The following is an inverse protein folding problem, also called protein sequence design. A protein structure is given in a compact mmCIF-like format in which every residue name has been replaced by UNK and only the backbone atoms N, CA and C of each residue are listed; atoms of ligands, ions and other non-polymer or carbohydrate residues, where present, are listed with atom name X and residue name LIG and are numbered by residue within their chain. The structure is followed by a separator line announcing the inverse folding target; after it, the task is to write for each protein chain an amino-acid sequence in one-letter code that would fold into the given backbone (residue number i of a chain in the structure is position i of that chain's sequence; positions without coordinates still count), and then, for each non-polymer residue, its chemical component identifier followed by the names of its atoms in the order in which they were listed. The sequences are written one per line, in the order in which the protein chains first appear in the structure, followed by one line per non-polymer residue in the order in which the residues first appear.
data_IF_955479838598
#
_entry.id   IF_955479838598
#
_cell.length_a   1.000
_cell.length_b   1.000
_cell.length_c   1.000
_cell.angle_alpha   90.00
_cell.angle_beta   90.00
_cell.angle_gamma   90.00
#
_symmetry.space_group_name_H-M   'P 1'
#
loop_
_entity.id
_entity.type
_entity.pdbx_description
1 polymer ?
#
# COMPACT_ATOMS: atom_id res chain seq x y z
N UNK A 1 -16.40 14.40 -6.44
CA UNK A 1 -15.92 15.80 -6.03
C UNK A 1 -14.36 15.66 -6.35
N UNK A 2 -14.10 16.87 -6.10
CA UNK A 2 -12.67 17.89 -6.30
C UNK A 2 -11.78 17.56 -5.37
N UNK A 3 -10.56 16.93 -4.72
CA UNK A 3 -9.92 16.86 -3.71
C UNK A 3 -8.84 18.13 -3.92
N UNK A 4 -8.17 18.56 -2.62
CA UNK A 4 -7.49 19.41 -3.17
C UNK A 4 -5.86 19.49 -3.01
N UNK A 5 -5.64 18.00 -2.34
CA UNK A 5 -4.48 17.23 -2.02
C UNK A 5 -4.24 15.91 -3.43
N UNK A 6 -5.52 15.45 -3.80
CA UNK A 6 -4.90 14.08 -4.42
C UNK A 6 -5.58 14.40 -5.72
N UNK A 7 -5.28 13.68 -6.92
CA UNK A 7 -5.66 13.63 -8.50
C UNK A 7 -6.45 12.33 -8.50
N UNK A 8 -7.49 11.78 -8.72
CA UNK A 8 -7.97 10.76 -8.73
C UNK A 8 -7.99 10.02 -10.24
N UNK A 9 -7.83 9.42 -10.77
CA UNK A 9 -8.04 8.39 -12.67
C UNK A 9 -8.89 7.09 -11.87
N UNK A 10 -9.97 6.97 -13.12
CA UNK A 10 -10.47 5.59 -13.51
C UNK A 10 -9.54 4.79 -14.65
N UNK A 11 -9.18 3.73 -14.20
CA UNK A 11 -8.70 3.31 -15.79
C UNK A 11 -9.29 1.64 -15.87
N UNK A 12 -9.29 0.62 -17.22
CA UNK A 12 -9.91 -0.69 -17.11
C UNK A 12 -10.88 -0.34 -16.95
N UNK A 13 -11.92 0.28 -16.99
CA UNK A 13 -13.42 0.28 -17.22
C UNK A 13 -13.94 0.55 -15.59
N UNK A 14 -13.17 1.34 -15.04
CA UNK A 14 -13.38 1.66 -13.62
C UNK A 14 -12.62 0.16 -12.49
N UNK A 15 -12.36 -0.58 -12.89
CA UNK A 15 -11.59 -1.62 -12.22
C UNK A 15 -10.27 -1.09 -11.52
N UNK A 16 -9.44 -0.39 -12.15
CA UNK A 16 -8.48 0.03 -11.40
C UNK A 16 -8.31 1.90 -11.15
N UNK A 17 -8.17 2.33 -10.26
CA UNK A 17 -8.16 3.31 -9.51
C UNK A 17 -6.69 4.26 -9.22
N UNK A 18 -6.41 4.82 -9.95
CA UNK A 18 -5.07 5.51 -9.64
C UNK A 18 -5.23 6.95 -8.94
N UNK A 19 -4.30 6.54 -7.66
CA UNK A 19 -4.42 8.10 -6.75
C UNK A 19 -3.17 8.80 -6.92
N UNK A 20 -3.03 9.90 -7.40
CA UNK A 20 -1.76 10.66 -7.56
C UNK A 20 -2.08 11.84 -5.94
N UNK A 21 -1.03 11.73 -5.22
CA UNK A 21 -0.36 12.74 -3.54
C UNK A 21 -0.13 13.71 -4.60
N UNK A 22 -1.16 15.06 -4.72
CA UNK A 22 -0.82 16.26 -5.70
C UNK A 22 -0.12 17.23 -4.64
N UNK A 23 0.68 17.46 -3.98
CA UNK A 23 1.41 18.54 -3.33
C UNK A 23 3.48 18.43 -3.39
N UNK A 24 3.58 18.88 -4.65
CA UNK A 24 4.95 18.56 -5.43
C UNK A 24 5.92 19.79 -4.40
N UNK A 25 4.83 20.91 -4.06
CA UNK A 25 5.67 22.02 -3.57
C UNK A 25 6.59 21.78 -2.43
N UNK A 26 5.96 21.22 -1.79
CA UNK A 26 6.07 20.13 -0.41
C UNK A 26 6.51 18.99 -0.25
N UNK A 27 7.17 18.32 -1.57
CA UNK A 27 7.52 16.89 -1.85
C UNK A 27 6.32 15.72 -1.65
N UNK A 28 5.60 16.03 -1.43
CA UNK A 28 3.83 15.20 -1.29
C UNK A 28 4.16 14.46 0.41
N UNK A 29 4.50 15.77 0.82
CA UNK A 29 4.28 15.63 2.71
C UNK A 29 2.96 15.58 2.93
N UNK A 30 2.63 14.30 3.59
CA UNK A 30 0.98 14.16 4.07
C UNK A 30 0.52 15.41 5.27
N UNK A 31 0.02 15.97 5.35
CA UNK A 31 -0.91 17.04 6.33
C UNK A 31 -2.13 16.08 6.38
N UNK A 32 -3.10 16.58 7.62
CA UNK A 32 -4.13 16.18 7.80
C UNK A 32 -5.21 16.15 6.80
N UNK A 33 -5.48 17.28 6.11
CA UNK A 33 -6.32 16.97 4.77
C UNK A 33 -6.02 16.15 4.29
N UNK A 34 -5.01 15.80 3.75
CA UNK A 34 -4.37 14.88 2.66
C UNK A 34 -4.97 13.54 3.12
N UNK A 35 -4.58 13.32 4.61
CA UNK A 35 -5.11 12.28 5.47
C UNK A 35 -6.36 11.82 5.43
N UNK A 36 -7.52 13.02 5.84
CA UNK A 36 -8.77 12.48 5.43
C UNK A 36 -9.00 12.50 4.22
N UNK A 37 -8.95 13.08 2.52
CA UNK A 37 -9.31 12.70 1.41
C UNK A 37 -8.63 11.16 0.92
N UNK A 38 -7.29 10.96 1.04
CA UNK A 38 -6.52 9.06 1.28
C UNK A 38 -7.47 8.60 1.85
N UNK A 39 -8.13 8.68 2.85
CA UNK A 39 -9.18 7.50 3.66
C UNK A 39 -10.67 7.84 3.41
N UNK A 40 -10.93 8.96 2.50
CA UNK A 40 -12.52 8.91 1.90
C UNK A 40 -11.86 8.13 -0.08
N UNK A 41 -11.39 8.29 -0.48
CA UNK A 41 -10.66 7.63 -1.65
C UNK A 41 -10.76 6.15 -1.66
N UNK A 42 -10.15 5.68 -0.01
CA UNK A 42 -9.77 4.20 -0.15
C UNK A 42 -11.21 3.67 0.75
N UNK A 43 -12.37 4.44 1.23
CA UNK A 43 -13.15 4.01 1.65
C UNK A 43 -14.09 3.93 0.10
N UNK A 44 -14.41 4.76 -0.53
CA UNK A 44 -15.00 4.74 -1.18
C UNK A 44 -14.39 3.99 -2.53
N UNK A 45 -13.29 3.46 -2.69
CA UNK A 45 -12.28 1.64 -3.25
C UNK A 45 -13.14 0.51 -2.64
N UNK A 46 -13.09 0.85 -1.38
CA UNK A 46 -13.46 -0.75 -0.54
C UNK A 46 -14.93 -1.38 -1.27
N UNK A 47 -16.02 -0.15 -0.61
CA UNK A 47 -17.28 -0.06 -1.19
C UNK A 47 -18.03 -0.38 -2.40
N UNK A 48 -16.73 0.18 -4.01
CA UNK A 48 -16.99 0.34 -4.90
C UNK A 48 -17.08 -1.54 -5.66
N UNK A 49 -17.93 -2.37 -6.70
CA UNK A 49 -18.05 -3.24 -6.58
C UNK A 49 -17.29 -3.76 -8.18
N UNK A 50 -16.90 -2.23 -8.63
CA UNK A 50 -16.08 -2.08 -9.99
C UNK A 50 -14.40 -1.92 -9.81
N UNK A 51 -13.97 -1.43 -8.81
CA UNK A 51 -12.75 -1.02 -8.53
C UNK A 51 -12.28 -2.46 -7.52
N UNK A 52 -11.10 -3.18 -8.48
CA UNK A 52 -10.35 -4.29 -8.47
C UNK A 52 -8.71 -4.40 -7.89
N UNK A 53 -8.30 -3.13 -8.30
CA UNK A 53 -6.73 -2.61 -7.70
C UNK A 53 -6.88 -1.17 -7.52
N UNK A 54 -5.78 -0.25 -6.64
CA UNK A 54 -5.71 0.65 -6.77
C UNK A 54 -4.12 1.09 -6.64
N UNK A 55 -3.59 1.74 -7.39
CA UNK A 55 -2.81 2.32 -7.33
C UNK A 55 -1.76 3.93 -6.98
N UNK A 56 -1.22 3.80 -5.96
CA UNK A 56 -0.75 4.81 -5.29
C UNK A 56 0.59 5.36 -5.68
N UNK A 57 0.25 6.97 -5.96
CA UNK A 57 1.51 7.48 -6.61
C UNK A 57 2.10 9.23 -6.34
N UNK A 58 2.88 9.75 -6.11
CA UNK A 58 2.87 11.14 -5.73
C UNK A 58 3.25 11.90 -7.53
N UNK A 59 3.20 13.16 -7.10
CA UNK A 59 2.94 14.13 -8.14
C UNK A 59 4.50 14.54 -8.45
N UNK A 60 4.68 14.76 -9.84
CA UNK A 60 5.74 14.81 -10.09
C UNK A 60 7.13 13.79 -10.09
N UNK A 61 8.50 14.18 -10.41
CA UNK A 61 9.02 13.01 -10.22
C UNK A 61 10.10 13.23 -8.97
N UNK A 62 10.25 13.83 -7.61
CA UNK A 62 11.14 14.32 -6.69
C UNK A 62 10.37 13.04 -6.11
N UNK A 63 9.50 12.70 -5.22
CA UNK A 63 9.06 12.49 -4.26
C UNK A 63 7.85 11.55 -5.05
N UNK A 64 7.54 10.06 -4.34
CA UNK A 64 6.02 9.51 -3.52
C UNK A 64 5.48 10.50 -2.49
N UNK A 65 6.04 10.08 -1.48
CA UNK A 65 5.79 11.15 -0.14
C UNK A 65 7.09 11.37 0.23
N UNK A 66 7.45 12.57 0.82
CA UNK A 66 8.80 13.22 1.76
C UNK A 66 8.51 13.30 3.29
N UNK A 67 7.32 12.61 3.80
CA UNK A 67 7.30 12.00 5.36
C UNK A 67 5.98 12.97 5.58
N UNK A 68 5.61 13.84 7.11
CA UNK A 68 4.39 14.23 7.10
C UNK A 68 4.86 15.34 7.06
N UNK A 69 3.66 16.47 7.61
CA UNK A 69 4.25 18.33 7.18
C UNK A 69 4.82 18.44 8.25
N UNK A 70 5.66 19.06 8.45
CA UNK A 70 6.50 19.23 9.69
C UNK A 70 6.03 20.31 10.25
N UNK A 71 4.90 21.37 9.51
CA UNK A 71 4.54 22.28 9.95
C UNK A 71 3.83 21.87 10.86
N UNK A 72 2.72 20.88 10.72
CA UNK A 72 1.95 20.18 11.46
C UNK A 72 2.49 19.64 12.81
N UNK A 73 3.78 18.77 12.92
CA UNK A 73 4.33 17.98 13.73
C UNK A 73 4.87 18.94 14.85
N UNK A 74 5.13 20.13 14.27
CA UNK A 74 5.79 21.04 15.64
C UNK A 74 4.82 21.58 16.04
N UNK A 75 3.38 21.13 16.20
CA UNK A 75 1.97 22.26 17.11
C UNK A 75 1.58 21.25 17.58
N UNK A 76 2.25 19.64 17.63
CA UNK A 76 1.69 18.46 18.35
C UNK A 76 2.00 18.84 20.04
N UNK A 77 1.11 18.56 20.81
CA UNK A 77 1.23 18.08 22.34
C UNK A 77 1.04 16.50 22.72
N UNK A 78 1.88 16.12 23.95
CA UNK A 78 1.40 14.96 24.20
C UNK A 78 -0.16 14.46 24.18
N UNK A 79 -0.99 15.39 23.80
CA UNK A 79 -2.15 14.82 23.94
C UNK A 79 -2.94 14.51 22.71
N UNK A 80 -2.74 16.04 22.02
CA UNK A 80 -3.15 15.59 20.49
C UNK A 80 -1.75 14.41 19.52
N UNK A 81 -0.79 14.28 19.93
CA UNK A 81 0.13 13.06 19.28
C UNK A 81 -0.35 11.70 19.17
N UNK A 82 -0.55 11.71 20.35
CA UNK A 82 -1.58 10.57 20.46
C UNK A 82 -2.84 10.05 19.39
N UNK A 83 -3.19 11.32 18.99
CA UNK A 83 -5.08 11.38 18.37
C UNK A 83 -4.21 11.64 16.79
N UNK A 84 -3.56 12.21 16.37
CA UNK A 84 -2.63 12.54 15.64
C UNK A 84 -2.32 10.81 14.71
N UNK A 85 -1.39 10.27 15.84
CA UNK A 85 -0.36 8.61 15.68
C UNK A 85 -1.92 7.97 14.99
N UNK A 86 -2.99 7.76 15.52
CA UNK A 86 -4.01 6.97 15.49
C UNK A 86 -4.33 7.47 13.97
N UNK A 87 -5.20 8.78 13.81
CA UNK A 87 -5.72 8.77 12.70
C UNK A 87 -4.73 8.13 11.36
N UNK A 88 -3.53 8.80 11.43
CA UNK A 88 -2.74 8.00 10.52
C UNK A 88 -3.06 6.44 10.29
N UNK A 89 -2.80 5.68 11.49
CA UNK A 89 -2.86 4.05 11.89
C UNK A 89 -4.25 3.69 11.55
N UNK A 90 -5.16 4.40 11.36
CA UNK A 90 -6.36 3.97 10.73
C UNK A 90 -6.76 4.16 9.28
N UNK A 91 -6.07 5.37 8.30
CA UNK A 91 -5.95 5.34 7.09
C UNK A 91 -5.29 4.22 6.50
N UNK A 92 -3.80 3.95 6.87
CA UNK A 92 -2.90 2.88 6.77
C UNK A 92 -3.61 1.27 7.31
N UNK A 93 -3.96 1.48 8.03
CA UNK A 93 -4.71 -0.22 8.47
C UNK A 93 -5.76 -0.39 7.39
N UNK A 94 -6.53 0.62 6.86
CA UNK A 94 -8.05 0.76 5.70
C UNK A 94 -7.30 0.12 4.37
N UNK A 95 -6.07 1.00 4.50
CA UNK A 95 -5.59 0.25 3.12
C UNK A 95 -5.12 -1.26 3.18
N UNK A 96 -4.56 -1.66 4.64
CA UNK A 96 -3.90 -2.81 4.59
C UNK A 96 -5.19 -3.87 4.19
N UNK A 97 -6.00 -3.62 4.70
CA UNK A 97 -7.56 -4.62 5.03
C UNK A 97 -8.73 -4.05 3.58
N UNK A 98 -7.98 -3.48 3.09
CA UNK A 98 -8.85 -3.12 1.91
C UNK A 98 -9.82 -4.23 1.31
N UNK A 99 -9.14 -5.31 1.02
CA UNK A 99 -9.47 -6.51 0.58
C UNK A 99 -9.24 -6.37 -1.07
N UNK A 100 -8.65 -5.37 -1.49
CA UNK A 100 -8.18 -5.51 -2.69
C UNK A 100 -6.71 -4.99 -2.82
N UNK A 101 -5.79 -5.07 -3.86
CA UNK A 101 -4.16 -4.64 -3.96
C UNK A 101 -4.46 -3.20 -3.96
N UNK A 102 -3.57 -3.10 -3.57
CA UNK A 102 -3.26 -1.51 -3.74
C UNK A 102 -1.78 -1.64 -3.93
N UNK A 103 -1.25 -1.34 -4.66
CA UNK A 103 -0.11 -1.07 -5.56
C UNK A 103 0.42 0.46 -4.77
N UNK A 104 2.23 0.50 -3.98
CA UNK A 104 2.85 1.53 -4.45
C UNK A 104 3.16 2.21 -5.11
N UNK A 105 3.20 2.88 -6.39
CA UNK A 105 4.23 3.13 -7.28
C UNK A 105 5.56 4.48 -6.36
N UNK A 106 6.30 3.88 -6.48
CA UNK A 106 7.12 5.10 -5.95
C UNK A 106 8.51 5.78 -6.31
N UNK A 107 7.64 6.95 -7.08
CA UNK A 107 8.32 7.52 -7.91
C UNK A 107 9.55 8.54 -7.76
N UNK A 108 9.73 8.19 -6.26
CA UNK A 108 11.20 9.45 -5.77
C UNK A 108 11.44 8.68 -4.30
N UNK A 109 11.35 9.95 -3.18
CA UNK A 109 11.21 9.56 -1.77
C UNK A 109 10.13 9.34 -1.06
N UNK A 110 10.37 8.12 -0.74
CA UNK A 110 9.49 7.31 0.38
C UNK A 110 9.94 7.48 1.65
N UNK A 111 10.03 8.50 2.34
CA UNK A 111 10.56 9.32 4.09
C UNK A 111 9.33 9.13 4.75
N UNK A 112 9.59 8.63 6.04
CA UNK A 112 8.82 8.43 7.37
C UNK A 112 7.46 8.00 6.66
N UNK A 113 6.69 8.57 6.77
CA UNK A 113 5.05 8.63 6.69
C UNK A 113 4.87 7.96 5.38
N UNK A 114 5.60 8.50 4.50
CA UNK A 114 5.76 7.89 2.88
C UNK A 114 6.19 6.44 3.08
N UNK A 115 7.12 6.40 3.77
CA UNK A 115 7.80 4.68 3.94
C UNK A 115 6.45 3.93 4.63
N UNK A 116 6.11 4.55 5.55
CA UNK A 116 4.84 3.81 6.49
C UNK A 116 3.38 3.41 5.00
N UNK A 117 3.40 4.61 4.40
CA UNK A 117 2.12 4.58 3.77
C UNK A 117 2.64 3.68 2.86
N UNK A 118 3.86 3.26 2.26
CA UNK A 118 4.17 2.24 0.87
C UNK A 118 3.81 0.77 1.89
N UNK A 119 4.56 0.90 2.96
CA UNK A 119 4.26 -0.76 3.44
C UNK A 119 2.85 -0.96 3.89
N UNK A 120 2.17 -0.20 3.69
CA UNK A 120 1.03 -0.29 4.33
C UNK A 120 0.05 -1.17 3.13
N UNK A 121 0.56 -0.38 2.01
CA UNK A 121 0.23 -1.29 0.21
C UNK A 121 0.44 -2.41 0.03
N UNK A 122 0.32 -3.24 -0.64
CA UNK A 122 0.07 -4.75 -1.08
C UNK A 122 1.32 -5.04 -1.35
N UNK A 123 1.55 -4.32 -2.41
CA UNK A 123 2.58 -4.58 -3.44
C UNK A 123 3.36 -2.89 -3.74
N UNK A 124 4.82 -2.62 -3.72
CA UNK A 124 5.87 -1.79 -3.33
C UNK A 124 6.43 -1.81 -4.92
N UNK A 125 6.38 -0.79 -6.05
CA UNK A 125 7.13 -0.61 -7.05
C UNK A 125 7.96 0.17 -6.49
N UNK A 126 9.37 0.32 -6.62
CA UNK A 126 9.86 1.59 -6.68
C UNK A 126 10.86 2.34 -8.37
N UNK A 127 10.77 3.51 -8.43
CA UNK A 127 11.90 3.78 -9.37
C UNK A 127 13.45 3.35 -8.98
N UNK A 128 13.97 3.28 -10.03
CA UNK A 128 15.51 2.87 -9.52
C UNK A 128 16.30 4.47 -8.96
N UNK A 129 15.61 5.40 -9.19
CA UNK A 129 15.78 6.67 -8.35
C UNK A 129 15.56 6.75 -6.95
N UNK A 130 14.25 5.81 -7.02
CA UNK A 130 13.55 5.74 -5.42
C UNK A 130 14.69 6.13 -4.21
N UNK A 131 14.16 6.81 -3.29
CA UNK A 131 15.00 6.50 -1.74
C UNK A 131 13.71 5.87 -0.35
N UNK A 132 14.27 5.15 0.21
CA UNK A 132 13.36 4.81 0.88
C UNK A 132 14.06 5.11 2.41
N UNK A 133 13.29 5.05 4.07
CA UNK A 133 13.75 5.35 5.39
C UNK A 133 12.59 5.84 6.06
N UNK A 134 13.32 5.36 7.24
CA UNK A 134 12.65 6.44 8.50
C UNK A 134 13.25 7.42 9.17
N UNK A 135 13.30 8.29 8.58
CA UNK A 135 14.66 9.31 9.20
C UNK A 135 13.81 10.30 10.58
N UNK A 136 12.79 10.03 11.25
CA UNK A 136 11.79 10.94 12.12
C UNK A 136 13.22 10.95 13.62
N UNK A 137 13.82 9.84 13.83
CA UNK A 137 14.71 9.66 14.95
C UNK A 137 15.30 11.38 14.51
N UNK A 138 15.79 11.97 13.52
CA UNK A 138 16.56 12.84 13.29
C UNK A 138 16.12 14.42 13.47
N UNK A 139 14.57 14.38 13.53
CA UNK A 139 13.25 14.82 14.72
C UNK A 139 13.43 14.66 16.21
N UNK A 140 14.49 14.18 16.26
CA UNK A 140 13.95 13.53 18.06
C UNK A 140 12.77 12.96 18.45
N UNK A 141 12.36 12.37 16.91
CA UNK A 141 10.75 11.49 17.23
C UNK A 141 10.87 10.08 17.08
N UNK A 142 9.65 9.44 16.55
CA UNK A 142 9.59 7.74 16.34
C UNK A 142 8.57 8.01 15.02
N UNK A 143 8.94 6.95 14.28
CA UNK A 143 7.55 6.79 13.49
C UNK A 143 5.96 6.54 14.05
N UNK A 144 5.31 7.25 13.49
CA UNK A 144 3.80 7.44 14.04
C UNK A 144 2.74 6.42 13.65
N UNK A 145 2.90 6.00 12.06
CA UNK A 145 1.67 5.55 11.79
C UNK A 145 2.01 4.03 11.16
N UNK A 146 2.92 3.25 12.38
CA UNK A 146 2.88 1.77 12.49
C UNK A 146 4.57 1.39 11.69
N UNK A 147 5.40 2.37 11.27
CA UNK A 147 6.21 2.39 10.56
C UNK A 147 7.33 1.27 11.48
N UNK A 148 7.26 1.23 12.75
CA UNK A 148 8.09 0.67 13.82
C UNK A 148 8.00 -1.11 14.05
N UNK A 149 6.40 -1.05 13.46
CA UNK A 149 5.83 -2.47 13.26
C UNK A 149 5.80 -2.96 11.99
N UNK A 150 5.09 -2.42 10.95
CA UNK A 150 5.74 -3.06 9.57
C UNK A 150 7.05 -3.25 9.09
N UNK A 151 8.04 -1.97 8.98
CA UNK A 151 9.31 -2.65 9.10
C UNK A 151 9.91 -4.00 9.44
N UNK A 152 9.80 -3.96 10.52
CA UNK A 152 11.02 -5.31 11.18
C UNK A 152 9.86 -6.69 10.98
N UNK A 153 8.61 -6.28 10.10
CA UNK A 153 7.75 -7.93 9.73
C UNK A 153 8.08 -7.94 8.02
N UNK A 154 8.49 -6.65 7.45
CA UNK A 154 9.09 -6.64 6.19
C UNK A 154 10.45 -7.58 5.85
N UNK A 155 11.50 -6.66 6.72
CA UNK A 155 12.83 -6.73 6.47
C UNK A 155 13.69 -7.27 7.67
N UNK A 156 12.75 -7.73 9.05
CA UNK A 156 13.42 -8.44 10.26
C UNK A 156 14.41 -6.88 10.72
N UNK A 157 14.15 -8.11 12.40
CA UNK A 157 14.35 -6.68 13.14
C UNK A 157 15.62 -6.01 13.61
N UNK A 158 16.44 -7.01 13.09
CA UNK A 158 18.22 -6.17 13.23
C UNK A 158 17.93 -5.55 11.56
N UNK A 159 17.66 -5.21 10.99
CA UNK A 159 17.87 -4.33 9.68
C UNK A 159 16.62 -3.32 9.89
N UNK A 160 15.48 -3.48 10.32
CA UNK A 160 14.74 -2.30 10.98
C UNK A 160 15.08 -1.37 11.49
N UNK A 161 15.73 -1.74 12.56
CA UNK A 161 16.34 -1.04 14.42
C UNK A 161 17.49 -0.55 13.17
N UNK A 162 17.80 -0.52 12.89
CA UNK A 162 19.53 -0.18 11.84
C UNK A 162 19.05 1.00 11.30
N UNK A 163 17.61 0.97 10.32
CA UNK A 163 17.15 1.90 9.97
C UNK A 163 16.50 3.09 10.46
N UNK A 164 15.89 2.50 11.63
CA UNK A 164 14.75 3.47 12.33
C UNK A 164 15.76 4.26 13.01
N UNK A 165 17.22 4.05 14.02
CA UNK A 165 17.85 4.31 14.87
C UNK A 165 19.01 5.16 13.79
N UNK A 166 19.33 4.99 12.77
CA UNK A 166 19.98 5.60 12.08
C UNK A 166 19.99 7.05 11.09
N UNK A 167 17.99 7.08 11.40
CA UNK A 167 17.40 7.59 9.92
C UNK A 167 17.80 7.77 9.15
N UNK A 168 18.88 6.71 7.88
CA UNK A 168 19.67 6.41 6.86
C UNK A 168 18.43 6.03 6.02
N UNK A 169 18.51 6.48 4.76
CA UNK A 169 17.96 6.77 3.66
C UNK A 169 18.78 5.51 2.56
N UNK A 170 17.77 4.63 2.38
CA UNK A 170 18.37 3.15 1.34
C UNK A 170 17.89 3.82 0.21
N UNK A 171 18.82 2.81 -1.20
CA UNK A 171 18.86 2.93 -2.54
C UNK A 171 17.11 2.05 -2.85
N UNK A 172 16.47 2.15 -3.71
CA UNK A 172 15.60 1.42 -4.19
C UNK A 172 16.29 0.09 -4.30
N UNK A 173 16.97 -0.25 -4.82
CA UNK A 173 17.94 -1.86 -4.98
C UNK A 173 18.21 -2.36 -3.47
N UNK A 174 18.72 -1.76 -2.63
CA UNK A 174 19.08 -1.73 -1.57
C UNK A 174 17.41 -2.76 -0.61
N UNK A 175 16.35 -1.63 -1.02
CA UNK A 175 15.02 -1.66 -0.37
C UNK A 175 14.87 -2.92 -1.09
N UNK A 176 14.70 -3.47 -2.14
CA UNK A 176 14.27 -4.55 -2.63
C UNK A 176 14.85 -5.77 -2.44
N UNK A 177 16.41 -5.63 -1.86
CA UNK A 177 17.27 -6.47 -1.48
C UNK A 177 16.63 -7.36 -0.01
N UNK A 178 16.62 -6.38 0.74
CA UNK A 178 16.50 -6.71 1.98
C UNK A 178 14.43 -7.27 1.94
N UNK A 179 13.37 -6.90 0.82
CA UNK A 179 12.37 -7.52 1.32
C UNK A 179 11.22 -6.19 1.25
N UNK A 180 11.81 -5.19 1.44
CA UNK A 180 11.22 -3.33 1.59
C UNK A 180 10.28 -3.27 -0.16
N UNK A 181 11.09 -3.64 -1.35
CA UNK A 181 10.65 -3.09 -2.04
C UNK A 181 10.56 -4.63 -3.12
N UNK A 182 9.30 -4.69 -3.54
CA UNK A 182 9.20 -6.18 -4.61
C UNK A 182 9.29 -5.80 -5.83
N UNK A 183 9.67 -4.39 -6.39
CA UNK A 183 10.61 -4.69 -7.73
C UNK A 183 10.69 -3.27 -7.83
N UNK A 184 12.08 -3.27 -8.92
CA UNK A 184 12.62 -1.74 -8.97
C UNK A 184 12.78 -1.93 -10.88
N UNK A 185 12.26 -0.32 -11.13
CA UNK A 185 11.99 -0.22 -12.65
C UNK A 185 12.87 0.95 -12.98
N UNK A 186 13.36 1.00 -14.16
CA UNK A 186 13.71 2.69 -14.81
C UNK A 186 12.42 3.80 -14.58
N UNK A 187 12.87 5.02 -14.05
CA UNK A 187 12.07 5.61 -13.55
C UNK A 187 10.91 6.32 -14.68
N UNK A 188 11.09 6.29 -15.42
CA UNK A 188 10.34 6.36 -16.68
C UNK A 188 9.59 4.98 -17.12
N UNK A 189 9.69 4.02 -17.02
CA UNK A 189 8.70 2.86 -16.85
C UNK A 189 7.90 2.41 -15.53
N UNK A 190 7.66 3.26 -14.52
CA UNK A 190 7.51 3.04 -13.46
C UNK A 190 6.00 2.69 -13.55
N UNK A 191 5.28 3.90 -14.07
CA UNK A 191 3.78 3.76 -14.00
C UNK A 191 3.25 2.81 -15.25
N UNK A 192 4.28 2.74 -15.92
CA UNK A 192 3.33 1.54 -17.28
C UNK A 192 3.73 0.50 -16.44
N UNK A 193 4.48 -0.02 -15.46
CA UNK A 193 4.84 -0.95 -14.60
C UNK A 193 3.93 -1.35 -13.84
N UNK A 194 3.64 -0.56 -13.01
CA UNK A 194 2.48 -0.63 -12.21
C UNK A 194 1.07 -0.29 -12.92
N UNK A 195 0.70 0.03 -13.81
CA UNK A 195 -0.69 0.18 -14.52
C UNK A 195 -0.93 -1.28 -15.10
N UNK A 196 0.39 -1.89 -15.94
CA UNK A 196 0.12 -3.14 -16.03
C UNK A 196 -0.13 -4.35 -15.06
N UNK A 197 1.06 -4.00 -14.03
CA UNK A 197 0.38 -4.93 -12.77
C UNK A 197 -0.76 -4.92 -12.01
N UNK A 198 -1.25 -3.15 -12.22
CA UNK A 198 -2.51 -3.35 -11.69
C UNK A 198 -3.79 -4.02 -12.90
N UNK A 199 -3.96 -4.11 -14.10
CA UNK A 199 -4.73 -4.73 -14.73
C UNK A 199 -4.46 -6.03 -14.80
N UNK A 200 -3.31 -7.23 -14.58
CA UNK A 200 -3.27 -8.09 -14.33
C UNK A 200 -3.75 -8.33 -13.20
N UNK A 201 -4.19 -7.91 -12.11
CA UNK A 201 -4.37 -8.18 -10.37
C UNK A 201 -6.14 -8.05 -10.70
N UNK A 202 -6.25 -6.64 -11.17
CA UNK A 202 -7.73 -6.58 -11.45
C UNK A 202 -8.33 -7.64 -12.20
N UNK A 203 -7.90 -8.48 -13.09
CA UNK A 203 -8.46 -9.24 -13.98
C UNK A 203 -8.40 -10.74 -13.07
N UNK A 204 -7.74 -11.03 -12.06
CA UNK A 204 -7.84 -12.07 -10.96
C UNK A 204 -9.06 -12.34 -10.10
N UNK A 205 -10.14 -13.78 -9.35
CA UNK A 205 -11.26 -13.71 -8.97
C UNK A 205 -11.00 -12.89 -7.54
N UNK A 206 -11.99 -12.09 -7.78
CA UNK A 206 -12.02 -10.68 -6.60
C UNK A 206 -12.28 -11.58 -5.11
N UNK A 207 -13.06 -12.29 -5.18
CA UNK A 207 -12.58 -13.09 -3.80
C UNK A 207 -11.90 -13.73 -3.36
N UNK A 208 -11.03 -14.84 -4.26
CA UNK A 208 -9.60 -15.41 -3.62
C UNK A 208 -8.82 -14.78 -3.94
N UNK A 209 -8.78 -13.05 -4.56
CA UNK A 209 -7.82 -12.29 -3.74
C UNK A 209 -7.95 -11.53 -2.87
N UNK A 210 -9.68 -11.00 -2.52
CA UNK A 210 -9.66 -10.59 -0.97
C UNK A 210 -9.31 -11.63 0.24
N UNK A 211 -9.54 -13.10 -0.25
CA UNK A 211 -9.26 -14.39 0.80
C UNK A 211 -7.64 -14.58 0.88
N UNK A 212 -6.77 -14.44 -0.09
CA UNK A 212 -5.78 -14.50 -0.23
C UNK A 212 -5.27 -13.26 0.92
N UNK A 213 -5.36 -11.71 0.45
CA UNK A 213 -4.66 -10.85 1.18
C UNK A 213 -5.03 -10.98 2.71
N UNK A 214 -6.44 -11.14 3.39
CA UNK A 214 -7.02 -11.76 4.53
C UNK A 214 -6.03 -12.45 5.28
N UNK A 215 -5.82 -14.28 4.63
CA UNK A 215 -5.52 -15.16 5.10
C UNK A 215 -3.67 -14.28 5.53
N UNK A 216 -3.23 -13.55 4.60
CA UNK A 216 -1.89 -13.29 4.53
C UNK A 216 -1.82 -12.30 5.80
N UNK A 217 -2.45 -11.70 5.27
CA UNK A 217 -2.66 -10.26 6.96
C UNK A 217 -2.65 -10.94 8.31
N UNK A 218 -4.11 -11.76 8.33
CA UNK A 218 -4.43 -12.23 9.43
C UNK A 218 -3.69 -12.84 10.08
N UNK A 219 -3.37 -14.03 9.42
CA UNK A 219 -2.32 -15.33 9.56
C UNK A 219 -1.29 -14.78 10.37
N UNK A 220 -0.42 -13.66 9.63
CA UNK A 220 0.67 -13.05 10.20
C UNK A 220 0.20 -12.82 11.88
N UNK A 221 -0.83 -12.06 12.22
CA UNK A 221 -1.25 -12.01 13.56
C UNK A 221 -1.48 -13.10 14.48
N UNK A 222 -1.20 -14.74 14.08
CA UNK A 222 -2.23 -15.42 14.43
C UNK A 222 -1.22 -16.50 14.90
N UNK A 223 -0.94 -17.31 15.76
CA UNK A 223 -0.34 -18.85 15.55
C UNK A 223 -0.49 -19.58 14.30
N UNK A 224 0.56 -20.27 14.15
CA UNK A 224 0.87 -21.00 13.17
C UNK A 224 -0.66 -21.74 12.93
N UNK A 225 -0.67 -23.00 13.73
CA UNK A 225 -1.31 -23.34 14.34
C UNK A 225 -3.28 -23.09 13.71
N UNK A 226 -3.25 -22.07 14.14
CA UNK A 226 -4.49 -21.11 13.86
C UNK A 226 -4.76 -20.31 12.62
N UNK A 227 -3.57 -19.58 11.89
CA UNK A 227 -3.09 -20.11 10.65
C UNK A 227 -3.48 -20.65 9.69
N UNK A 228 -3.82 -21.75 9.91
CA UNK A 228 -3.60 -23.19 9.35
C UNK A 228 -5.25 -23.34 8.70
N UNK A 229 -5.52 -23.42 10.06
CA UNK A 229 -7.32 -23.23 9.85
C UNK A 229 -7.78 -22.10 9.48
N UNK A 230 -7.89 -20.87 9.86
CA UNK A 230 -8.36 -20.03 8.91
C UNK A 230 -8.06 -20.32 8.00
N UNK A 231 -6.88 -20.26 7.34
CA UNK A 231 -6.91 -20.42 5.70
C UNK A 231 -7.37 -21.27 5.17
N UNK A 232 -7.64 -22.52 5.84
CA UNK A 232 -8.77 -23.48 5.53
C UNK A 232 -10.15 -22.78 5.41
N UNK A 233 -10.79 -22.61 6.04
CA UNK A 233 -12.06 -21.89 6.13
C UNK A 233 -12.32 -20.67 5.08
N UNK A 234 -11.20 -19.91 4.30
CA UNK A 234 -11.02 -18.89 3.71
C UNK A 234 -10.64 -19.96 1.99
N UNK A 235 -10.46 -20.91 1.93
CA UNK A 235 -10.51 -21.75 0.68
C UNK A 235 -11.75 -22.27 0.79
N UNK A 236 -12.33 -23.09 2.06
CA UNK A 236 -13.87 -23.26 1.75
C UNK A 236 -14.90 -22.53 1.24
N UNK A 237 -14.74 -21.19 1.47
CA UNK A 237 -15.46 -20.12 1.04
C UNK A 237 -15.11 -19.67 -0.32
N UNK A 238 -14.17 -19.91 -0.98
CA UNK A 238 -13.47 -19.43 -2.00
C UNK A 238 -14.12 -20.56 -3.12
N UNK A 239 -14.00 -21.60 -2.58
CA UNK A 239 -14.81 -23.27 -3.40
C UNK A 239 -15.91 -22.77 -3.81
N UNK A 240 -16.50 -22.01 -3.15
CA UNK A 240 -18.19 -22.53 -3.04
C UNK A 240 -18.66 -20.92 -4.48
N UNK A 241 -17.92 -20.29 -4.85
CA UNK A 241 -18.24 -19.29 -5.57
C UNK A 241 -17.98 -19.74 -7.17
N UNK A 242 -18.84 -19.15 -8.19
CA UNK A 242 -18.62 -19.28 -9.86
C UNK A 242 -17.57 -18.86 -10.59
N UNK A 243 -16.70 -18.07 -9.70
CA UNK A 243 -15.29 -17.96 -10.43
C UNK A 243 -14.50 -18.55 -10.09
N UNK A 244 -14.21 -19.89 -9.01
CA UNK A 244 -13.96 -21.12 -8.99
C UNK A 244 -13.94 -21.84 -10.00
N UNK A 245 -15.38 -22.03 -10.47
CA UNK A 245 -16.37 -23.03 -11.15
C UNK A 245 -15.61 -22.82 -12.99
N UNK A 246 -15.37 -21.16 -13.18
CA UNK A 246 -15.21 -21.05 -14.22
C UNK A 246 -13.98 -20.42 -14.40
N UNK A 247 -13.05 -20.81 -13.15
CA UNK A 247 -11.83 -20.81 -13.64
C UNK A 247 -11.21 -22.20 -13.80
N UNK A 248 -11.15 -23.16 -13.23
CA UNK A 248 -11.79 -23.99 -13.26
C UNK A 248 -11.75 -24.94 -14.89
N UNK A 249 -13.12 -24.67 -15.16
CA UNK A 249 -13.19 -24.89 -16.25
C UNK A 249 -12.57 -24.43 -17.71
N UNK A 250 -12.62 -23.39 -17.26
CA UNK A 250 -11.40 -22.62 -18.19
C UNK A 250 -10.28 -22.97 -18.28
N UNK A 251 -9.65 -23.29 -17.34
CA UNK A 251 -8.06 -24.39 -17.77
C UNK A 251 -8.12 -25.76 -17.95
N UNK A 252 -9.31 -26.46 -17.72
CA UNK A 252 -9.39 -27.62 -18.30
C UNK A 252 -9.81 -27.43 -20.33
N UNK A 253 -10.58 -26.57 -20.65
CA UNK A 253 -11.17 -26.17 -21.58
C UNK A 253 -9.61 -25.21 -22.45
N UNK A 254 -8.54 -24.41 -22.06
CA UNK A 254 -7.56 -24.27 -22.66
C UNK A 254 -7.74 -22.64 -22.75
N UNK A 255 -8.90 -21.80 -22.15
CA UNK A 255 -9.03 -20.84 -22.39
C UNK A 255 -9.10 -20.04 -21.37
N UNK A 256 -8.97 -18.72 -21.56
CA UNK A 256 -8.97 -17.47 -20.57
C UNK A 256 -10.05 -17.42 -19.85
N UNK A 257 -10.25 -17.15 -18.21
CA UNK A 257 -10.97 -17.44 -17.51
C UNK A 257 -12.04 -15.57 -17.76
N UNK A 258 -13.21 -15.33 -16.98
CA UNK A 258 -13.56 -14.47 -17.16
C UNK A 258 -14.26 -14.62 -15.88
N UNK A 259 -13.74 -13.62 -14.58
CA UNK A 259 -14.22 -13.99 -13.41
C UNK A 259 -14.98 -12.42 -13.11
N UNK A 260 -16.07 -12.74 -12.10
CA UNK A 260 -17.06 -12.22 -12.00
C UNK A 260 -17.23 -11.27 -10.50
N UNK A 261 -16.94 -11.94 -9.45
CA UNK A 261 -16.83 -11.78 -8.59
C UNK A 261 -17.81 -12.67 -7.79
N UNK A 262 -18.47 -13.75 -8.20
CA UNK A 262 -19.95 -14.10 -7.59
C UNK A 262 -19.16 -15.50 -7.47
#
# INVERSE_FOLDING_TARGET
MAFENLEVAHEHEDAVVIVTINRPKVLNALNGQTIDELHQVMAEASSSESVRCVVLTGAGDKAFVAGADIAELAELTPVNGSAHARRGQALFGLIESLGKPVIAAINGYALGSGCELAMACTLRLASDTAKLGQPEINLGIMPGYAGSQRLPRLVGKGRALELLLTGAHISAEEARLIGLVNRVVPANELMTEARALAGELAGKAPVAVRAIIAAVNEGLEMPFSQAVVHESVLFGLVTSTEDMREGTSAFLEKRKPVFKGS
#
